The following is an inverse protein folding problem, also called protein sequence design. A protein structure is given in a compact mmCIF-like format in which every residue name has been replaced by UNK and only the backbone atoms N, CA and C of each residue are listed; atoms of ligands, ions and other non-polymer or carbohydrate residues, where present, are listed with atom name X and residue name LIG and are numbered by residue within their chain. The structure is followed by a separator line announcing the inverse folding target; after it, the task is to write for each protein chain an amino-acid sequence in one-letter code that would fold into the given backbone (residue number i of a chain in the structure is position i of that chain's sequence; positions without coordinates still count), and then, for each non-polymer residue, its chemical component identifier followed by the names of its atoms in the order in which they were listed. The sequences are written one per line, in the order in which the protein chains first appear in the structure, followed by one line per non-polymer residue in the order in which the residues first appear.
data_IF_539116714949
#
_entry.id   IF_539116714949
#
_cell.length_a   1.000
_cell.length_b   1.000
_cell.length_c   1.000
_cell.angle_alpha   90.00
_cell.angle_beta   90.00
_cell.angle_gamma   90.00
#
_symmetry.space_group_name_H-M   'P 1'
#
loop_
_entity.id
_entity.type
_entity.pdbx_description
1 polymer ?
#
# COMPACT_ATOMS: atom_id res chain seq x y z
N UNK A 1 -16.21 -5.19 -4.44
CA UNK A 1 -15.60 -4.26 -4.39
C UNK A 1 -14.96 -3.61 -3.15
N UNK A 2 -16.23 -3.72 -2.12
CA UNK A 2 -15.96 -2.90 -0.83
C UNK A 2 -14.64 -3.16 -0.24
N UNK A 3 -14.33 -4.57 -0.36
CA UNK A 3 -12.48 -4.96 0.17
C UNK A 3 -11.91 -3.84 -0.46
N UNK A 4 -11.32 -3.66 -2.05
CA UNK A 4 -10.98 -3.32 -2.70
C UNK A 4 -10.69 -1.50 -2.29
N UNK A 5 -11.49 -1.23 -2.52
CA UNK A 5 -11.88 0.57 -2.00
C UNK A 5 -11.64 0.38 -0.83
N UNK A 6 -11.60 -0.12 0.56
CA UNK A 6 -11.26 -0.23 1.46
C UNK A 6 -9.56 0.07 2.02
N UNK A 7 -8.98 -1.24 0.74
CA UNK A 7 -7.68 -1.46 1.06
C UNK A 7 -6.90 -0.37 0.30
N UNK A 8 -7.62 0.43 -0.61
CA UNK A 8 -7.63 1.68 -1.49
C UNK A 8 -6.75 2.81 -0.40
N UNK A 9 -8.14 3.01 0.54
CA UNK A 9 -8.43 3.87 1.38
C UNK A 9 -7.34 4.10 2.27
N UNK A 10 -6.71 2.88 2.59
CA UNK A 10 -5.92 2.26 3.79
C UNK A 10 -4.50 2.63 3.28
N UNK A 11 -3.95 2.08 2.55
CA UNK A 11 -2.66 2.08 1.64
C UNK A 11 -2.48 3.41 1.79
N UNK A 12 -3.16 4.91 0.93
CA UNK A 12 -2.95 5.65 0.85
C UNK A 12 -2.43 6.32 2.50
N UNK A 13 -3.37 6.18 3.59
CA UNK A 13 -3.09 6.60 5.07
C UNK A 13 -1.79 5.95 5.42
N UNK A 14 -1.61 4.40 4.67
CA UNK A 14 -0.39 3.80 5.15
C UNK A 14 1.03 4.42 4.88
N UNK A 15 0.94 4.85 3.21
CA UNK A 15 2.02 5.35 2.70
C UNK A 15 2.23 6.55 3.34
N UNK A 16 1.61 7.08 3.32
CA UNK A 16 1.91 8.43 4.43
C UNK A 16 2.40 8.35 5.48
N UNK A 17 2.22 7.22 6.32
CA UNK A 17 2.45 6.84 7.90
C UNK A 17 4.37 6.43 7.84
N UNK A 18 4.36 5.81 6.42
CA UNK A 18 5.76 4.88 6.36
C UNK A 18 6.91 5.89 5.96
N UNK A 19 5.85 7.11 5.09
CA UNK A 19 6.98 7.52 3.74
C UNK A 19 6.94 8.74 3.57
N UNK A 20 5.62 9.42 4.03
CA UNK A 20 5.52 11.07 4.26
C UNK A 20 6.26 11.77 5.01
N UNK A 21 7.18 11.57 5.91
CA UNK A 21 8.16 11.69 6.84
C UNK A 21 9.57 12.32 6.07
N UNK A 22 9.83 11.13 4.71
CA UNK A 22 10.69 11.24 3.90
C UNK A 22 10.88 12.94 3.93
N UNK A 23 10.12 13.56 3.50
CA UNK A 23 9.80 14.90 3.17
C UNK A 23 10.45 15.59 3.92
N UNK A 24 10.81 15.37 5.66
CA UNK A 24 10.74 16.44 5.94
C UNK A 24 11.89 15.72 7.45
N UNK A 25 13.14 15.06 6.68
CA UNK A 25 13.96 14.63 7.50
C UNK A 25 14.50 14.84 8.57
N UNK A 26 14.75 16.63 8.00
CA UNK A 26 15.11 17.37 9.48
C UNK A 26 14.19 17.18 10.74
N UNK A 27 12.89 16.70 10.77
CA UNK A 27 12.10 16.85 11.85
C UNK A 27 12.36 16.00 13.03
N UNK A 28 11.94 16.15 14.35
CA UNK A 28 12.70 15.49 15.02
C UNK A 28 12.23 13.55 15.00
N UNK A 29 12.76 12.58 15.33
CA UNK A 29 12.45 11.63 14.76
C UNK A 29 11.55 11.20 15.86
N UNK A 30 11.53 11.19 17.15
CA UNK A 30 10.10 10.84 17.82
C UNK A 30 8.73 12.10 17.44
N UNK A 31 9.00 13.06 17.01
CA UNK A 31 7.75 13.72 16.60
C UNK A 31 7.34 13.00 15.27
N UNK A 32 8.34 12.35 14.49
CA UNK A 32 7.85 11.91 13.33
C UNK A 32 7.12 10.32 13.69
N UNK A 33 7.46 9.54 14.90
CA UNK A 33 7.08 8.63 14.97
C UNK A 33 5.59 8.65 15.78
N UNK A 34 5.42 9.61 15.89
CA UNK A 34 4.22 9.94 16.96
C UNK A 34 3.23 10.41 16.01
N UNK A 35 3.70 11.22 15.06
CA UNK A 35 3.18 11.22 13.77
C UNK A 35 2.14 10.39 12.81
N UNK A 36 3.41 9.38 12.53
CA UNK A 36 3.05 8.12 11.82
C UNK A 36 2.21 6.97 12.23
N UNK A 37 2.36 6.96 14.06
CA UNK A 37 1.73 6.15 14.69
C UNK A 37 0.27 6.66 14.63
N UNK A 38 -0.18 7.90 14.61
CA UNK A 38 -1.76 8.15 14.17
C UNK A 38 -2.28 8.33 13.24
N UNK A 39 -1.34 8.53 12.20
CA UNK A 39 -1.88 8.18 10.57
C UNK A 39 -2.04 6.79 10.83
N UNK A 40 -1.35 5.54 11.19
CA UNK A 40 -1.72 4.58 10.76
C UNK A 40 -2.34 3.97 11.53
N UNK A 41 -3.21 5.09 12.76
CA UNK A 41 -4.78 4.40 13.44
C UNK A 41 -5.98 4.34 12.62
N UNK A 42 -5.47 5.96 11.19
CA UNK A 42 -6.61 5.67 10.25
C UNK A 42 -6.30 4.67 9.53
N UNK A 43 -5.48 4.31 9.23
CA UNK A 43 -4.74 2.88 8.22
C UNK A 43 -6.28 1.46 8.79
N UNK A 44 -5.75 1.53 10.08
CA UNK A 44 -6.28 0.51 10.78
C UNK A 44 -7.78 0.51 10.73
N UNK A 45 -8.29 1.68 10.47
CA UNK A 45 -10.07 1.71 10.60
C UNK A 45 -10.17 1.17 9.52
N UNK A 46 -9.61 1.32 8.36
CA UNK A 46 -9.73 0.83 7.31
C UNK A 46 -9.51 -0.73 6.76
N UNK A 47 -8.28 -0.87 6.94
CA UNK A 47 -7.10 -1.90 6.87
C UNK A 47 -8.23 -3.38 7.63
N UNK A 48 -8.62 -3.17 8.55
CA UNK A 48 -9.41 -4.23 9.74
C UNK A 48 -10.45 -4.86 9.38
N UNK A 49 -11.32 -4.18 8.46
CA UNK A 49 -12.71 -4.18 7.69
C UNK A 49 -12.45 -4.59 6.74
N UNK A 50 -11.36 -4.48 5.96
CA UNK A 50 -10.97 -4.78 4.82
C UNK A 50 -10.44 -6.70 4.87
N UNK A 51 -9.93 -6.46 5.38
CA UNK A 51 -9.26 -7.65 5.51
C UNK A 51 -10.61 -8.99 5.65
N UNK A 52 -11.68 -8.37 7.35
CA UNK A 52 -12.30 -9.08 7.57
C UNK A 52 -13.63 -9.59 6.40
N UNK A 53 -13.92 -8.29 5.76
CA UNK A 53 -14.84 -8.39 4.64
C UNK A 53 -14.84 -9.56 3.75
N UNK A 54 -12.88 -9.17 3.47
CA UNK A 54 -12.61 -9.90 1.89
C UNK A 54 -12.08 -11.32 2.02
N UNK A 55 -12.13 -11.78 3.56
CA UNK A 55 -11.96 -13.01 3.87
C UNK A 55 -12.77 -13.88 3.34
N UNK A 56 -13.55 -13.55 3.47
CA UNK A 56 -15.25 -14.40 3.07
C UNK A 56 -15.13 -14.57 1.25
N UNK A 57 -14.42 -13.81 0.59
CA UNK A 57 -14.22 -13.85 -0.80
C UNK A 57 -12.92 -14.26 -1.45
N UNK A 58 -11.94 -14.01 -0.44
CA UNK A 58 -10.21 -14.40 -1.13
C UNK A 58 -9.69 -15.10 0.43
N UNK A 59 -8.77 -16.11 -0.33
CA UNK A 59 -8.52 -16.33 0.71
C UNK A 59 -7.22 -15.63 1.80
N UNK A 60 -6.41 -15.91 3.01
CA UNK A 60 -5.04 -14.79 2.99
C UNK A 60 -3.70 -14.81 2.46
N UNK A 61 -3.58 -15.28 1.83
CA UNK A 61 -2.67 -14.80 0.29
C UNK A 61 -3.19 -14.43 -0.89
N UNK A 62 -4.28 -14.18 -1.55
CA UNK A 62 -5.15 -13.63 -1.97
C UNK A 62 -5.10 -12.55 -1.61
N UNK A 63 -5.62 -12.30 -0.31
CA UNK A 63 -5.61 -10.78 0.43
C UNK A 63 -4.55 -9.96 0.09
N UNK A 64 -3.46 -10.79 0.65
CA UNK A 64 -1.96 -10.17 0.99
C UNK A 64 -1.64 -9.56 -0.90
N UNK A 65 -2.11 -10.42 -1.78
CA UNK A 65 -1.92 -10.18 -2.74
C UNK A 65 -2.35 -8.77 -3.48
N UNK A 66 -3.53 -8.52 -3.27
CA UNK A 66 -4.28 -7.72 -3.52
C UNK A 66 -3.88 -6.61 -3.23
N UNK A 67 -3.36 -6.64 -1.70
CA UNK A 67 -2.72 -5.14 -1.16
C UNK A 67 -1.42 -4.93 -1.46
N UNK A 68 -0.83 -5.89 -1.97
CA UNK A 68 0.53 -5.54 -2.38
C UNK A 68 0.52 -5.29 -3.71
N UNK A 69 -0.44 -5.69 -4.43
CA UNK A 69 -0.49 -4.54 -5.76
C UNK A 69 -1.02 -3.12 -5.75
N UNK A 70 -2.47 -3.39 -4.80
CA UNK A 70 -2.52 -1.46 -4.08
C UNK A 70 -1.00 -0.90 -3.72
N UNK A 71 -1.12 -1.31 -2.44
CA UNK A 71 0.73 -0.72 -1.86
C UNK A 71 1.53 -0.16 -3.22
N UNK A 72 1.45 -1.02 -4.38
CA UNK A 72 2.68 -0.65 -5.69
C UNK A 72 2.53 0.71 -6.63
N UNK A 73 1.15 0.84 -6.71
CA UNK A 73 0.33 1.51 -7.39
C UNK A 73 0.31 2.73 -6.60
N UNK A 74 -0.35 2.55 -5.06
CA UNK A 74 -0.24 3.77 -4.52
C UNK A 74 1.09 4.71 -4.22
N UNK A 75 1.88 3.90 -4.09
CA UNK A 75 3.74 4.04 -3.46
C UNK A 75 4.08 4.94 -5.50
N UNK A 76 4.02 4.11 -5.94
CA UNK A 76 4.19 4.98 -7.40
C UNK A 76 3.72 6.17 -7.39
N UNK A 77 2.47 6.27 -7.38
CA UNK A 77 1.82 7.72 -7.41
C UNK A 77 2.55 8.98 -6.20
N UNK A 78 2.62 8.22 -5.11
CA UNK A 78 2.92 8.68 -3.96
C UNK A 78 4.31 8.93 -4.35
N UNK A 79 5.46 8.67 -4.56
CA UNK A 79 6.82 8.55 -4.77
C UNK A 79 7.26 9.79 -6.01
N UNK A 80 6.33 9.55 -6.83
CA UNK A 80 6.36 10.71 -7.96
C UNK A 80 5.89 12.49 -7.50
N UNK A 81 4.94 12.05 -7.30
CA UNK A 81 3.79 13.26 -7.01
C UNK A 81 4.13 13.84 -5.72
N UNK A 82 4.42 13.09 -4.74
CA UNK A 82 4.83 13.77 -3.49
C UNK A 82 6.12 14.03 -2.69
N UNK A 83 6.99 12.93 -3.27
CA UNK A 83 8.69 12.53 -3.21
C UNK A 83 9.30 13.13 -4.45
N UNK A 84 8.84 13.28 -5.24
CA UNK A 84 9.06 14.21 -6.70
C UNK A 84 10.76 13.44 -7.03
N UNK A 85 9.85 12.01 -7.01
CA UNK A 85 11.64 10.83 -7.45
C UNK A 85 10.94 10.77 -8.74
N UNK A 86 11.60 10.27 -9.61
CA UNK A 86 11.70 9.76 -10.72
C UNK A 86 11.81 8.35 -10.93
N UNK A 87 10.41 8.15 -11.74
CA UNK A 87 10.04 6.73 -12.09
C UNK A 87 10.73 6.27 -13.48
N UNK A 88 11.86 5.21 -13.22
CA UNK A 88 12.58 4.33 -13.99
C UNK A 88 12.51 3.49 -14.58
N UNK A 89 12.75 2.99 -15.71
CA UNK A 89 12.37 1.55 -16.60
C UNK A 89 12.34 0.66 -15.60
N UNK A 90 12.99 0.27 -14.49
CA UNK A 90 13.61 -1.15 -13.82
C UNK A 90 12.68 -1.03 -13.03
N UNK A 91 11.64 0.04 -12.78
CA UNK A 91 10.61 -0.01 -11.80
C UNK A 91 9.11 -0.69 -12.86
N UNK A 92 9.33 -0.20 -13.97
CA UNK A 92 8.42 -0.98 -15.50
C UNK A 92 8.49 -2.01 -15.13
N UNK A 93 9.61 -2.58 -15.25
CA UNK A 93 9.44 -3.93 -15.67
C UNK A 93 9.63 -4.60 -14.04
N UNK A 94 9.60 -4.48 -13.12
CA UNK A 94 9.53 -5.09 -11.56
C UNK A 94 7.74 -5.32 -11.81
N UNK A 95 7.59 -4.36 -12.04
CA UNK A 95 6.10 -4.08 -11.80
C UNK A 95 5.38 -5.22 -12.78
N UNK A 96 5.61 -5.28 -13.87
CA UNK A 96 5.37 -6.18 -15.06
C UNK A 96 5.60 -7.47 -14.18
N UNK A 97 6.56 -7.59 -13.91
CA UNK A 97 6.96 -9.25 -13.32
C UNK A 97 5.83 -9.45 -12.04
N UNK A 98 5.28 -8.35 -11.22
CA UNK A 98 4.98 -8.25 -9.83
C UNK A 98 2.99 -9.16 -11.07
N UNK A 99 3.06 -8.59 -11.96
CA UNK A 99 1.62 -9.15 -12.54
C UNK A 99 1.32 -10.45 -13.06
N UNK A 100 2.82 -10.69 -13.47
CA UNK A 100 2.88 -12.25 -13.78
C UNK A 100 2.84 -12.99 -12.31
N UNK A 101 3.56 -12.55 -11.24
CA UNK A 101 2.81 -13.49 -10.03
C UNK A 101 1.54 -13.33 -9.47
N UNK A 102 0.75 -11.95 -9.43
CA UNK A 102 -0.56 -12.07 -9.37
C UNK A 102 -1.27 -13.30 -10.04
N UNK A 103 -1.16 -13.27 -11.08
CA UNK A 103 -1.77 -14.38 -12.06
C UNK A 103 -1.45 -15.27 -12.03
N UNK A 104 -0.12 -16.05 -11.19
CA UNK A 104 -0.33 -17.29 -10.84
C UNK A 104 -0.70 -17.51 -9.40
N UNK A 105 -1.26 -16.55 -8.62
CA UNK A 105 -1.77 -16.77 -7.07
C UNK A 105 -2.83 -16.88 -7.71
N UNK A 106 -3.61 -16.23 -8.23
CA UNK A 106 -5.19 -16.45 -8.31
C UNK A 106 -5.41 -17.27 -9.43
N UNK A 107 -4.36 -18.14 -10.27
CA UNK A 107 -5.03 -19.22 -11.15
C UNK A 107 -5.15 -20.33 -10.23
N UNK A 108 -6.90 -21.15 -10.79
CA UNK A 108 -6.79 -22.37 -10.31
C UNK A 108 -6.35 -23.32 -11.08
N UNK A 109 -5.70 -24.24 -10.00
CA UNK A 109 -4.69 -25.11 -11.02
C UNK A 109 -5.87 -26.71 -10.77
#
# INVERSE_FOLDING_TARGET
MTTVVLLLISNIFMTFAWYGHLKYKQSSLWIVIVISWGIAFFEYIFQVPANRIGHGQFNAAQLKTIQEVITLIVFTFFSVLYLKEEFKWNYAVGFLLMILAVFFIFKKW
#
